data_IF_371563995595
#
_entry.id   IF_371563995595
#
_cell.length_a   1.000
_cell.length_b   1.000
_cell.length_c   1.000
_cell.angle_alpha   90.00
_cell.angle_beta   90.00
_cell.angle_gamma   90.00
#
_symmetry.space_group_name_H-M   'P 1'
#
loop_
_entity.id
_entity.type
_entity.pdbx_description
1 polymer ?
#
# COMPACT_ATOMS: atom_id res chain seq x y z
N UNK A 1 11.75 -13.24 17.84
CA UNK A 1 12.22 -11.91 18.41
C UNK A 1 13.75 -11.46 18.64
N UNK A 2 14.47 -12.32 18.96
CA UNK A 2 15.95 -11.81 19.14
C UNK A 2 16.53 -11.95 17.94
N UNK A 3 16.09 -11.61 16.97
CA UNK A 3 16.38 -12.20 15.37
C UNK A 3 16.12 -10.74 14.45
N UNK A 4 15.51 -10.78 14.87
CA UNK A 4 14.97 -8.93 14.21
C UNK A 4 15.54 -7.73 13.81
N UNK A 5 16.66 -7.59 13.18
CA UNK A 5 17.75 -6.49 13.20
C UNK A 5 16.84 -5.17 12.90
N UNK A 6 16.95 -4.20 13.61
CA UNK A 6 16.51 -3.29 13.48
C UNK A 6 17.27 -2.22 12.01
N UNK A 7 16.92 -2.01 11.32
CA UNK A 7 18.06 -1.97 10.34
C UNK A 7 17.66 -0.61 9.83
N UNK A 8 17.00 0.27 10.59
CA UNK A 8 16.58 1.82 10.80
C UNK A 8 15.54 2.77 11.22
N UNK A 9 16.07 3.60 11.93
CA UNK A 9 14.44 4.09 12.58
C UNK A 9 14.49 5.32 11.73
N UNK A 10 13.70 5.99 11.38
CA UNK A 10 13.75 7.03 10.62
C UNK A 10 13.32 8.03 11.72
N UNK A 11 14.22 9.20 11.26
CA UNK A 11 14.74 10.50 11.85
C UNK A 11 13.59 11.25 10.86
N UNK A 12 12.34 11.73 11.75
CA UNK A 12 11.46 12.56 10.80
C UNK A 12 11.67 14.00 11.11
N UNK A 13 12.34 14.37 11.68
CA UNK A 13 13.09 16.29 12.06
C UNK A 13 14.01 16.03 10.97
N UNK A 14 14.87 15.39 10.19
CA UNK A 14 15.54 15.93 9.39
C UNK A 14 14.50 15.79 7.63
N UNK A 15 13.41 15.50 7.64
CA UNK A 15 12.63 16.23 6.30
C UNK A 15 12.24 17.33 5.94
N UNK A 16 13.00 18.41 5.33
CA UNK A 16 12.95 19.26 4.87
C UNK A 16 11.29 20.06 4.99
N UNK A 17 10.52 19.25 4.16
CA UNK A 17 9.46 19.56 4.24
C UNK A 17 8.60 19.58 5.69
N UNK A 18 9.10 18.65 6.11
CA UNK A 18 7.69 18.44 7.93
C UNK A 18 8.26 19.74 8.31
N UNK A 19 9.86 19.82 8.27
CA UNK A 19 10.27 21.16 9.75
C UNK A 19 9.76 22.43 8.72
N UNK A 20 9.44 22.48 7.49
CA UNK A 20 8.65 23.75 7.35
C UNK A 20 7.65 23.79 7.76
N UNK A 21 6.87 22.45 7.65
CA UNK A 21 5.35 22.81 8.24
C UNK A 21 4.95 22.72 9.24
N UNK A 22 6.34 22.35 10.33
CA UNK A 22 6.09 22.71 11.74
C UNK A 22 6.29 23.29 11.93
N UNK A 23 7.50 24.36 11.36
CA UNK A 23 7.53 25.70 11.89
C UNK A 23 6.35 26.40 11.32
N UNK A 24 5.56 26.78 10.84
CA UNK A 24 4.42 27.37 10.52
C UNK A 24 2.88 26.97 11.31
N UNK A 25 3.62 25.74 12.00
CA UNK A 25 2.39 25.29 13.00
C UNK A 25 1.34 24.94 12.47
N UNK A 26 1.60 23.91 10.67
CA UNK A 26 0.65 23.53 10.51
C UNK A 26 0.35 22.21 10.79
N UNK A 27 1.51 21.74 11.19
CA UNK A 27 1.52 20.32 11.50
C UNK A 27 2.58 20.26 13.22
N UNK A 28 1.98 19.52 14.12
CA UNK A 28 3.03 19.18 15.37
C UNK A 28 3.72 17.89 15.06
N UNK A 29 5.28 18.10 15.00
CA UNK A 29 6.14 16.76 14.40
C UNK A 29 6.10 16.62 16.46
N UNK A 30 5.91 15.38 16.73
CA UNK A 30 5.82 14.50 17.54
C UNK A 30 7.44 13.49 17.96
N UNK A 31 8.06 14.02 18.71
CA UNK A 31 8.95 12.83 19.37
C UNK A 31 8.12 11.29 19.90
N UNK A 32 7.95 10.18 19.63
CA UNK A 32 7.34 9.44 19.69
C UNK A 32 8.29 8.31 20.78
N UNK A 33 9.82 8.58 20.40
CA UNK A 33 10.71 7.88 21.50
C UNK A 33 10.76 8.28 22.69
N UNK A 34 10.22 9.59 22.77
CA UNK A 34 10.42 10.42 24.67
C UNK A 34 8.70 10.71 24.75
N UNK A 35 8.02 10.58 24.15
CA UNK A 35 6.30 10.53 24.54
C UNK A 35 5.96 9.59 25.63
N UNK A 36 5.60 10.55 26.70
CA UNK A 36 4.76 9.86 27.99
C UNK A 36 3.67 9.04 27.77
N UNK A 37 3.21 7.94 28.36
CA UNK A 37 2.14 7.21 28.64
C UNK A 37 0.88 8.61 28.43
N UNK A 38 1.04 9.89 29.17
CA UNK A 38 0.40 10.32 29.29
C UNK A 38 -0.08 12.11 28.35
N UNK A 39 1.12 11.71 27.49
CA UNK A 39 1.48 12.52 26.00
C UNK A 39 0.87 11.84 25.29
N UNK A 40 0.45 10.36 25.05
CA UNK A 40 0.15 9.39 24.44
C UNK A 40 -1.49 9.03 24.49
N UNK A 41 -1.98 9.32 25.70
CA UNK A 41 -3.03 9.13 26.20
C UNK A 41 -3.71 10.38 26.02
N UNK A 42 -3.39 11.93 25.99
CA UNK A 42 -3.74 13.16 25.61
C UNK A 42 -4.06 13.47 24.52
N UNK A 43 -4.24 13.00 23.48
CA UNK A 43 -4.14 12.96 22.19
C UNK A 43 -5.56 13.70 21.67
N UNK A 44 -5.52 15.04 21.79
CA UNK A 44 -7.22 15.52 21.23
C UNK A 44 -6.84 15.50 19.65
N UNK A 45 -5.85 14.27 19.01
CA UNK A 45 -6.34 14.19 17.42
C UNK A 45 -7.78 13.06 17.89
N UNK A 46 -8.51 13.89 16.89
CA UNK A 46 -9.63 12.62 16.12
C UNK A 46 -8.61 11.53 15.41
N UNK A 47 -9.15 10.29 15.70
CA UNK A 47 -8.68 9.67 14.56
C UNK A 47 -9.19 9.47 13.01
N UNK A 48 -8.58 8.77 12.37
CA UNK A 48 -9.37 8.91 10.94
C UNK A 48 -10.47 8.85 10.27
N UNK A 49 -11.05 8.12 10.79
CA UNK A 49 -12.89 7.73 10.85
C UNK A 49 -13.42 8.66 11.40
N UNK A 50 -12.51 9.35 12.23
CA UNK A 50 -14.01 10.74 12.84
C UNK A 50 -13.90 11.92 11.61
N UNK A 51 -12.53 11.42 11.24
CA UNK A 51 -11.89 12.67 10.52
C UNK A 51 -12.43 12.75 9.09
N UNK A 52 -12.71 11.51 8.64
CA UNK A 52 -13.52 11.12 7.32
C UNK A 52 -15.03 11.41 7.65
N UNK A 53 -15.79 11.65 8.56
CA UNK A 53 -17.01 11.71 8.97
C UNK A 53 -17.11 13.12 9.26
N UNK A 54 -16.42 13.72 9.89
CA UNK A 54 -16.68 15.12 9.72
C UNK A 54 -16.68 15.97 8.66
N UNK A 55 -15.65 15.59 7.62
CA UNK A 55 -15.07 16.31 6.74
C UNK A 55 -15.96 15.57 5.37
N UNK A 56 -16.55 14.47 5.60
CA UNK A 56 -17.29 13.71 4.89
C UNK A 56 -16.92 13.42 3.84
N UNK A 57 -15.76 12.95 4.32
CA UNK A 57 -14.43 12.28 2.90
C UNK A 57 -15.12 11.02 2.55
N UNK A 58 -15.13 10.14 3.35
CA UNK A 58 -15.68 8.53 3.66
C UNK A 58 -16.69 8.39 4.33
N UNK A 59 -17.66 7.42 3.20
CA UNK A 59 -19.07 7.18 3.93
C UNK A 59 -19.04 5.76 3.94
N UNK A 60 -19.07 5.01 5.08
CA UNK A 60 -18.52 3.57 5.44
C UNK A 60 -19.84 2.60 5.57
N UNK A 61 -20.83 3.34 6.20
CA UNK A 61 -22.29 3.25 6.16
C UNK A 61 -22.80 2.81 4.85
N UNK A 62 -22.59 3.64 3.64
CA UNK A 62 -23.00 3.96 2.67
C UNK A 62 -22.72 2.26 1.69
N UNK A 63 -21.04 2.30 2.06
CA UNK A 63 -20.00 0.89 1.96
C UNK A 63 -20.74 -0.44 2.34
N UNK A 64 -21.48 -0.89 3.62
CA UNK A 64 -22.30 -1.46 4.16
C UNK A 64 -22.61 -2.35 3.52
N UNK A 65 -23.81 -1.10 3.11
CA UNK A 65 -25.19 -1.04 2.39
C UNK A 65 -25.13 -1.25 0.73
N UNK A 66 -24.23 -1.27 -0.01
CA UNK A 66 -23.52 -1.93 -1.24
C UNK A 66 -23.01 -2.97 -1.09
N UNK A 67 -21.97 -3.27 -0.33
CA UNK A 67 -21.16 -4.34 -0.37
C UNK A 67 -20.62 -5.75 0.76
N UNK A 68 -20.84 -4.93 2.19
CA UNK A 68 -21.09 -5.52 3.57
C UNK A 68 -19.44 -4.24 4.19
N UNK A 69 -19.19 -4.77 5.00
CA UNK A 69 -18.26 -4.14 6.09
C UNK A 69 -16.76 -4.36 5.34
N UNK A 70 -15.99 -3.18 5.39
CA UNK A 70 -14.58 -3.05 4.71
C UNK A 70 -14.50 -2.95 3.50
N UNK A 71 -15.55 -2.42 2.77
CA UNK A 71 -15.84 -1.56 1.75
C UNK A 71 -16.33 -0.24 1.96
N UNK A 72 -15.37 0.90 1.84
CA UNK A 72 -15.15 2.37 2.26
C UNK A 72 -15.56 2.98 0.84
N UNK A 73 -16.91 4.14 0.97
CA UNK A 73 -17.27 4.83 -0.36
C UNK A 73 -16.26 6.31 0.09
N UNK A 74 -15.62 6.62 -0.83
CA UNK A 74 -14.98 8.20 -0.95
C UNK A 74 -15.90 8.43 -1.69
N UNK A 75 -16.49 9.82 -1.08
CA UNK A 75 -17.12 11.08 -1.33
C UNK A 75 -16.56 12.51 -1.66
N UNK A 76 -17.13 13.06 -2.90
CA UNK A 76 -16.59 14.24 -2.97
C UNK A 76 -15.05 14.63 -2.75
N UNK A 77 -14.84 15.48 -2.09
CA UNK A 77 -13.30 15.93 -1.88
C UNK A 77 -12.57 14.67 -1.24
N UNK A 78 -12.68 13.48 -0.67
CA UNK A 78 -12.61 12.34 -0.31
C UNK A 78 -11.73 11.44 -1.71
N UNK A 79 -12.79 11.49 -2.72
CA UNK A 79 -12.63 10.89 -3.65
C UNK A 79 -11.22 11.42 -4.68
N UNK A 80 -11.41 13.02 -4.66
CA UNK A 80 -10.51 13.70 -4.90
C UNK A 80 -9.06 13.26 -4.54
N UNK A 81 -9.03 13.78 -3.42
CA UNK A 81 -7.93 13.12 -2.55
C UNK A 81 -7.16 11.64 -2.64
N UNK A 82 -8.27 11.00 -2.92
CA UNK A 82 -7.90 9.01 -2.96
C UNK A 82 -6.87 9.25 -4.61
N UNK A 83 -7.49 9.99 -5.75
CA UNK A 83 -6.76 10.03 -7.50
C UNK A 83 -5.62 10.55 -7.08
N UNK A 84 -5.88 11.89 -6.25
CA UNK A 84 -4.29 12.65 -6.17
C UNK A 84 -3.19 11.95 -5.49
N UNK A 85 -3.42 11.55 -4.68
CA UNK A 85 -2.59 10.53 -4.18
C UNK A 85 -1.96 9.52 -5.08
N UNK A 86 -3.27 8.66 -5.94
CA UNK A 86 -2.47 7.40 -6.82
C UNK A 86 -1.92 8.60 -7.83
N UNK A 87 -2.36 9.36 -8.02
CA UNK A 87 -1.38 9.84 -9.17
C UNK A 87 0.06 10.48 -8.76
N UNK A 88 0.20 11.42 -7.83
CA UNK A 88 1.41 11.50 -7.05
C UNK A 88 2.13 10.42 -7.27
N UNK A 89 2.15 9.33 -6.69
CA UNK A 89 2.70 7.98 -6.48
C UNK A 89 2.98 7.44 -7.55
N UNK A 90 2.23 7.41 -8.72
CA UNK A 90 2.27 7.43 -10.03
C UNK A 90 3.93 8.15 -10.37
N UNK A 91 3.61 9.24 -10.36
CA UNK A 91 4.38 10.50 -11.22
C UNK A 91 5.63 10.14 -10.43
N UNK A 92 5.85 10.10 -9.04
CA UNK A 92 7.22 9.97 -8.37
C UNK A 92 8.10 8.81 -8.76
N UNK A 93 6.92 7.73 -9.02
CA UNK A 93 7.73 6.16 -9.40
C UNK A 93 8.28 6.42 -10.51
N UNK A 94 7.24 7.36 -11.01
CA UNK A 94 8.09 6.95 -12.74
C UNK A 94 9.18 8.22 -12.92
N UNK A 95 9.43 9.19 -12.43
CA UNK A 95 10.66 10.02 -12.07
C UNK A 95 11.79 9.36 -11.75
N UNK A 96 11.05 8.39 -10.57
CA UNK A 96 12.66 7.39 -10.28
C UNK A 96 12.76 6.23 -11.16
N UNK A 97 12.11 6.21 -12.42
CA UNK A 97 12.56 5.26 -13.56
C UNK A 97 11.75 4.19 -13.34
N UNK A 98 10.82 4.08 -13.03
CA UNK A 98 9.72 3.09 -13.04
C UNK A 98 8.84 3.21 -14.25
N UNK A 99 8.78 1.99 -14.91
CA UNK A 99 7.94 1.95 -16.02
C UNK A 99 6.43 1.88 -15.64
N UNK A 100 5.00 2.17 -15.81
CA UNK A 100 4.30 2.24 -15.33
C UNK A 100 3.67 1.22 -16.18
N UNK A 101 2.79 0.61 -15.56
CA UNK A 101 1.93 -0.83 -16.04
C UNK A 101 0.61 -0.53 -15.81
N UNK A 102 -0.13 -1.00 -16.55
CA UNK A 102 -2.12 -0.96 -16.24
C UNK A 102 -2.54 -2.63 -15.87
N UNK A 103 -2.33 -3.87 -15.56
CA UNK A 103 -2.35 -5.01 -15.41
C UNK A 103 -3.76 -5.33 -15.52
N UNK A 104 -4.35 -6.33 -15.77
CA UNK A 104 -5.52 -6.87 -15.32
C UNK A 104 -6.09 -6.99 -13.51
N UNK A 105 -6.70 -6.50 -12.99
CA UNK A 105 -7.21 -6.85 -11.53
C UNK A 105 -7.64 -8.48 -11.37
N UNK A 106 -7.87 -9.49 -12.07
CA UNK A 106 -8.02 -10.60 -11.81
C UNK A 106 -6.95 -11.39 -12.60
N UNK A 107 -6.23 -12.41 -12.22
CA UNK A 107 -5.70 -13.24 -12.94
C UNK A 107 -5.71 -14.83 -12.45
N UNK A 108 -5.12 -15.56 -13.67
CA UNK A 108 -5.74 -17.09 -13.70
C UNK A 108 -4.73 -17.47 -12.32
N UNK A 109 -4.60 -18.92 -12.18
CA UNK A 109 -4.15 -19.63 -11.49
C UNK A 109 -2.57 -20.03 -11.32
N UNK A 110 -2.22 -19.87 -12.27
CA UNK A 110 -0.59 -19.82 -12.74
C UNK A 110 0.25 -18.32 -12.33
N UNK A 111 -0.70 -17.74 -12.11
CA UNK A 111 -0.10 -16.51 -11.45
C UNK A 111 0.16 -16.67 -10.29
N UNK A 112 -1.35 -16.69 -10.03
CA UNK A 112 -1.38 -16.45 -8.16
C UNK A 112 -0.45 -18.07 -7.52
N UNK A 113 -0.12 -19.01 -8.70
CA UNK A 113 1.41 -19.69 -7.84
C UNK A 113 2.47 -19.13 -8.10
N UNK A 114 2.63 -18.49 -9.31
CA UNK A 114 4.08 -17.45 -9.23
C UNK A 114 4.40 -16.90 -8.66
N UNK A 115 3.92 -16.31 -7.89
CA UNK A 115 4.20 -15.19 -6.81
C UNK A 115 3.57 -15.58 -5.41
N UNK A 116 3.45 -17.00 -5.06
CA UNK A 116 3.36 -17.34 -4.15
C UNK A 116 1.56 -17.36 -3.30
N UNK A 117 0.85 -16.43 -3.85
CA UNK A 117 -0.24 -16.45 -3.34
C UNK A 117 -1.30 -17.71 -3.56
N UNK A 118 -0.56 -19.00 -4.43
CA UNK A 118 -1.78 -20.02 -4.39
C UNK A 118 -0.30 -21.13 -3.81
N UNK A 119 -0.44 -22.01 -3.07
CA UNK A 119 -2.17 -22.39 -2.52
C UNK A 119 -2.69 -21.34 -1.71
N UNK A 120 -3.54 -20.55 -1.32
CA UNK A 120 -4.41 -20.36 -0.62
C UNK A 120 -4.93 -20.86 0.92
N UNK A 121 -3.80 -21.49 1.62
CA UNK A 121 -4.26 -22.39 3.07
C UNK A 121 -5.13 -20.83 3.82
N UNK A 122 -4.88 -20.34 3.91
CA UNK A 122 -5.86 -18.92 4.65
C UNK A 122 -6.98 -18.22 4.63
N UNK A 123 -7.42 -18.56 2.77
CA UNK A 123 -8.41 -18.39 1.98
C UNK A 123 -8.55 -16.63 2.43
N UNK A 124 -7.65 -16.24 1.59
CA UNK A 124 -7.28 -14.43 1.82
C UNK A 124 -7.75 -13.78 -0.01
N UNK A 125 -7.83 -15.03 -0.73
CA UNK A 125 -8.49 -14.30 -2.02
C UNK A 125 -9.13 -14.37 -2.27
N UNK A 126 -9.95 -13.55 -3.16
CA UNK A 126 -11.32 -13.72 -3.74
C UNK A 126 -11.07 -14.31 -4.98
N UNK A 127 -12.17 -15.74 -5.46
CA UNK A 127 -12.66 -16.77 -6.13
C UNK A 127 -13.49 -16.58 -6.94
N UNK A 128 -13.40 -16.22 -8.53
CA UNK A 128 -14.36 -16.64 -9.40
C UNK A 128 -14.36 -17.98 -9.60
N UNK A 129 -15.40 -18.48 -9.46
CA UNK A 129 -15.21 -19.75 -9.48
C UNK A 129 -15.74 -20.50 -11.02
N UNK A 130 -17.00 -19.71 -11.96
CA UNK A 130 -17.16 -20.03 -12.91
C UNK A 130 -15.95 -19.96 -14.23
N UNK A 131 -15.13 -19.00 -13.67
CA UNK A 131 -14.17 -18.33 -14.51
C UNK A 131 -12.40 -19.18 -14.35
N UNK A 132 -12.65 -19.62 -13.01
CA UNK A 132 -11.43 -19.76 -12.62
C UNK A 132 -10.65 -18.70 -12.05
N UNK A 133 -10.65 -17.75 -12.20
CA UNK A 133 -9.89 -16.48 -12.13
C UNK A 133 -9.93 -15.59 -10.95
N UNK A 134 -8.94 -15.43 -9.73
CA UNK A 134 -8.69 -14.53 -8.69
C UNK A 134 -8.88 -13.02 -8.95
N UNK A 135 -9.45 -12.24 -7.71
CA UNK A 135 -9.22 -10.51 -7.67
C UNK A 135 -7.59 -10.65 -6.86
N UNK A 136 -6.95 -9.99 -7.53
CA UNK A 136 -5.38 -9.52 -6.87
C UNK A 136 -5.42 -8.84 -5.83
N UNK A 137 -4.84 -9.38 -4.55
CA UNK A 137 -4.67 -8.89 -3.08
C UNK A 137 -3.16 -7.50 -3.76
N UNK A 138 -2.64 -7.67 -4.55
CA UNK A 138 -1.07 -6.58 -4.73
C UNK A 138 -1.29 -6.72 -6.45
N UNK A 139 -0.98 -5.76 -6.84
CA UNK A 139 -0.71 -5.46 -8.06
C UNK A 139 0.55 -6.37 -8.40
N UNK A 140 1.68 -6.17 -7.67
CA UNK A 140 2.75 -7.50 -7.47
C UNK A 140 2.34 -8.81 -8.41
N UNK A 141 1.22 -9.24 -8.20
CA UNK A 141 0.69 -10.70 -8.80
C UNK A 141 1.13 -10.47 -10.30
N UNK A 142 0.01 -9.57 -10.60
CA UNK A 142 -0.01 -9.76 -12.32
C UNK A 142 1.14 -8.69 -12.76
N UNK A 143 1.65 -8.37 -12.05
CA UNK A 143 3.62 -7.39 -12.70
C UNK A 143 4.49 -7.89 -12.92
N UNK A 144 4.46 -9.00 -11.41
CA UNK A 144 5.76 -9.56 -11.74
C UNK A 144 5.28 -10.90 -12.39
N UNK A 145 4.57 -11.82 -12.71
CA UNK A 145 4.07 -12.76 -13.73
C UNK A 145 4.41 -11.96 -14.95
N UNK A 146 4.47 -10.79 -15.30
CA UNK A 146 5.01 -10.54 -16.82
C UNK A 146 6.17 -11.32 -17.14
N UNK A 147 7.35 -11.51 -16.34
CA UNK A 147 8.51 -12.46 -16.68
C UNK A 147 8.30 -13.60 -16.30
N UNK A 148 6.99 -13.93 -15.83
CA UNK A 148 7.28 -15.30 -15.50
C UNK A 148 7.22 -16.30 -16.74
N UNK A 149 8.37 -17.15 -16.84
CA UNK A 149 8.58 -18.31 -18.13
C UNK A 149 9.57 -17.60 -19.07
N UNK A 150 10.20 -16.15 -18.27
CA UNK A 150 11.13 -15.66 -19.50
C UNK A 150 12.33 -15.30 -18.95
N UNK A 151 13.07 -15.82 -19.83
CA UNK A 151 14.65 -15.22 -19.15
C UNK A 151 15.24 -13.96 -19.61
N UNK A 152 15.91 -13.31 -18.47
CA UNK A 152 16.49 -12.50 -19.25
C UNK A 152 17.74 -12.31 -19.52
N UNK A 153 18.42 -11.43 -20.29
CA UNK A 153 19.75 -11.52 -20.75
C UNK A 153 20.26 -10.82 -19.67
N UNK A 154 21.92 -10.40 -19.68
CA UNK A 154 22.53 -9.28 -19.06
C UNK A 154 22.36 -7.93 -19.17
N UNK A 155 21.92 -7.30 -20.67
CA UNK A 155 21.37 -5.93 -20.52
C UNK A 155 19.89 -5.48 -20.23
N UNK A 156 19.46 -6.81 -19.98
CA UNK A 156 17.78 -6.34 -19.31
C UNK A 156 17.63 -5.92 -18.44
N UNK A 157 17.87 -6.08 -17.28
CA UNK A 157 18.50 -5.41 -15.76
C UNK A 157 18.81 -4.24 -15.67
N UNK A 158 18.38 -2.86 -14.78
CA UNK A 158 17.53 -3.48 -14.05
C UNK A 158 15.79 -2.99 -15.13
N UNK A 159 15.11 -4.76 -14.43
CA UNK A 159 13.53 -4.05 -14.80
C UNK A 159 12.63 -3.19 -13.57
N UNK A 160 12.17 -2.05 -13.83
CA UNK A 160 11.41 -1.24 -12.68
C UNK A 160 10.52 -1.08 -13.56
N UNK A 161 9.40 -1.59 -12.78
CA UNK A 161 7.78 -1.79 -12.92
C UNK A 161 7.33 -0.83 -11.90
N UNK A 162 6.24 0.05 -12.16
CA UNK A 162 5.16 0.57 -11.26
C UNK A 162 3.67 0.69 -11.56
N UNK A 163 2.64 0.07 -11.04
CA UNK A 163 1.03 -0.54 -10.94
C UNK A 163 0.15 0.58 -10.23
N UNK A 164 -0.95 0.87 -10.48
CA UNK A 164 -1.97 1.18 -9.28
C UNK A 164 -3.03 0.37 -9.99
N UNK A 165 -3.12 -0.50 -8.51
CA UNK A 165 -4.61 -1.12 -8.83
C UNK A 165 -5.70 -1.42 -7.74
N UNK A 166 -6.69 -1.27 -7.59
CA UNK A 166 -7.57 -1.78 -6.71
C UNK A 166 -7.09 -3.11 -6.15
N UNK A 167 -6.93 -3.59 -5.05
CA UNK A 167 -6.50 -4.76 -4.44
C UNK A 167 -7.88 -5.04 -3.77
N UNK A 168 -8.00 -6.52 -3.47
CA UNK A 168 -8.90 -7.23 -2.98
C UNK A 168 -8.43 -8.10 -1.70
N UNK A 169 -8.95 -8.19 -0.47
CA UNK A 169 -8.41 -9.22 0.43
C UNK A 169 -9.71 -9.57 1.03
N UNK A 170 -9.84 -11.02 1.61
CA UNK A 170 -10.79 -11.48 2.43
C UNK A 170 -10.82 -11.06 3.63
N UNK A 171 -9.54 -10.83 4.32
CA UNK A 171 -9.56 -10.37 5.48
C UNK A 171 -9.71 -11.39 6.21
N UNK A 172 -9.83 -12.93 6.23
CA UNK A 172 -10.62 -13.82 6.86
C UNK A 172 -9.74 -13.45 8.34
N UNK A 173 -10.37 -13.74 9.51
CA UNK A 173 -10.04 -13.88 10.92
C UNK A 173 -9.85 -12.86 11.05
N UNK A 174 -9.89 -11.50 11.15
CA UNK A 174 -9.55 -10.29 11.64
C UNK A 174 -11.14 -9.78 12.02
N UNK A 175 -10.85 -9.41 13.48
CA UNK A 175 -12.15 -8.91 14.13
C UNK A 175 -11.59 -7.71 14.79
N UNK A 176 -12.69 -6.72 15.43
CA UNK A 176 -13.25 -6.01 16.45
C UNK A 176 -11.73 -4.76 16.45
N UNK A 177 -11.11 -4.16 16.89
CA UNK A 177 -11.02 -2.45 17.16
C UNK A 177 -9.97 -2.45 15.60
N UNK A 178 -8.95 -3.63 15.54
CA UNK A 178 -8.10 -3.94 13.67
C UNK A 178 -9.37 -3.15 12.83
N UNK A 179 -10.52 -3.67 12.65
CA UNK A 179 -11.31 -3.35 11.33
C UNK A 179 -11.87 -2.24 11.41
N UNK A 180 -11.60 -1.38 12.34
CA UNK A 180 -12.47 0.30 12.37
C UNK A 180 -11.85 1.09 11.52
N UNK A 181 -12.42 2.10 10.24
CA UNK A 181 -12.18 2.65 9.65
C UNK A 181 -11.46 2.11 8.36
N UNK A 182 -9.72 2.90 7.98
CA UNK A 182 -9.22 2.37 7.11
C UNK A 182 -8.49 1.06 7.22
N UNK A 183 -7.96 0.75 8.49
CA UNK A 183 -7.00 -0.54 8.71
C UNK A 183 -7.21 -1.37 8.36
N UNK A 184 -8.28 -2.48 8.12
CA UNK A 184 -8.49 -3.37 7.26
C UNK A 184 -9.59 -3.64 6.68
N UNK A 185 -9.64 -3.60 5.10
CA UNK A 185 -10.81 -3.40 3.83
C UNK A 185 -10.28 -5.04 3.22
N UNK A 186 -11.52 -4.90 2.70
CA UNK A 186 -11.62 -5.97 1.72
C UNK A 186 -11.29 -5.61 0.58
N UNK A 187 -11.77 -4.23 -0.10
CA UNK A 187 -11.41 -3.67 -1.37
C UNK A 187 -10.66 -2.20 -0.89
N UNK A 188 -9.28 -1.87 -1.52
CA UNK A 188 -8.13 -0.81 -1.38
C UNK A 188 -7.57 -0.58 -2.44
N UNK A 189 -7.12 0.76 -2.90
CA UNK A 189 -6.24 0.72 -3.61
C UNK A 189 -5.30 1.16 -3.36
N UNK A 190 -3.72 0.21 -3.95
CA UNK A 190 -2.42 0.45 -4.14
C UNK A 190 -1.73 0.72 -5.34
N UNK A 191 -0.72 1.86 -4.81
CA UNK A 191 0.45 1.99 -5.75
C UNK A 191 1.59 1.05 -5.37
N UNK A 192 2.12 0.16 -6.46
CA UNK A 192 3.08 -0.70 -6.44
C UNK A 192 4.02 -0.36 -6.97
N UNK A 193 5.32 -1.07 -6.62
CA UNK A 193 6.67 -1.03 -7.27
C UNK A 193 7.17 -2.30 -7.54
N UNK A 194 7.82 -3.03 -8.70
CA UNK A 194 8.31 -4.40 -8.49
C UNK A 194 10.06 -3.87 -9.73
N UNK A 195 10.98 -4.40 -9.02
CA UNK A 195 11.73 -4.51 -9.56
C UNK A 195 12.42 -5.61 -9.43
N UNK A 196 12.81 -6.03 -10.38
CA UNK A 196 13.86 -7.39 -11.44
C UNK A 196 15.65 -7.22 -11.55
N UNK A 197 16.12 -7.45 -10.80
CA UNK A 197 17.68 -7.24 -10.27
C UNK A 197 18.42 -8.42 -10.38
N UNK A 198 20.37 -8.15 -10.49
CA UNK A 198 20.98 -9.31 -10.83
C UNK A 198 21.32 -9.55 -9.03
N UNK A 199 20.85 -10.78 -8.67
CA UNK A 199 21.19 -11.63 -7.29
C UNK A 199 22.36 -10.48 -6.93
N UNK A 200 23.35 -10.10 -7.14
CA UNK A 200 24.52 -9.33 -6.24
C UNK A 200 24.24 -8.04 -6.20
N UNK A 201 23.36 -7.85 -7.07
CA UNK A 201 22.88 -5.82 -7.05
C UNK A 201 21.23 -5.93 -6.11
N UNK A 202 21.06 -7.14 -5.65
CA UNK A 202 19.38 -6.71 -5.01
C UNK A 202 19.23 -6.44 -3.24
N UNK A 203 20.41 -6.21 -2.98
CA UNK A 203 20.53 -5.56 -1.37
C UNK A 203 20.45 -3.96 -1.60
N UNK A 204 21.54 -3.87 -2.70
CA UNK A 204 21.49 -2.08 -3.23
C UNK A 204 20.29 -1.88 -3.87
N UNK A 205 19.51 -2.59 -4.59
CA UNK A 205 18.41 -1.99 -5.34
C UNK A 205 17.04 -2.16 -3.85
N UNK A 206 17.43 -3.22 -2.82
CA UNK A 206 16.33 -2.92 -1.87
C UNK A 206 16.30 -1.48 -1.11
N UNK A 207 17.78 -1.08 -0.63
CA UNK A 207 17.91 -0.04 -0.37
C UNK A 207 17.37 1.32 -0.64
N UNK A 208 17.92 1.39 -2.33
CA UNK A 208 17.27 2.19 -3.25
C UNK A 208 15.51 2.73 -3.30
N UNK A 209 14.84 0.55 -3.32
CA UNK A 209 13.37 1.21 -3.29
C UNK A 209 12.86 1.76 -1.37
N UNK A 210 13.78 1.56 -0.39
CA UNK A 210 13.20 2.20 0.55
C UNK A 210 13.33 3.23 0.87
N UNK A 211 14.80 3.72 -0.02
CA UNK A 211 14.90 5.73 0.15
C UNK A 211 13.85 6.25 -0.55
N UNK A 212 13.47 5.32 -1.61
CA UNK A 212 11.86 6.29 -2.69
C UNK A 212 11.02 6.17 -2.20
N UNK A 213 10.43 5.07 -1.25
CA UNK A 213 9.55 5.06 -0.54
C UNK A 213 9.30 5.83 0.96
N UNK A 214 10.26 6.14 1.67
CA UNK A 214 10.58 7.07 2.37
C UNK A 214 10.84 8.71 2.18
N UNK A 215 10.69 8.79 0.70
CA UNK A 215 10.67 10.51 0.07
C UNK A 215 9.13 10.45 -0.13
N UNK A 216 8.36 9.68 -0.51
CA UNK A 216 6.76 10.08 -0.54
C UNK A 216 6.16 10.58 0.88
#
# INVERSE_FOLDING_TARGET
AEDNLVVKIGNWENKPMLNKLAAEGTIAIRDWDNATDEQLANNDKLPHWELAKKYNLIDFDLGVKISGAGFPVYVGLGARLQRALINFFLAEASAAGYTEIMPPTVVNEASGYGTGQLPDKEGQMYHCQLDNLYLIPTAEVPVTNIYRDVILGNNDFPVKMTAYTPCFRREAGSYGKDVRGLNRLHQFDKVEIVRIEKPEESYAALDEMIAHVEGL
#
